data_IF_281538442200
#
_entry.id   IF_281538442200
#
_cell.length_a   1.000
_cell.length_b   1.000
_cell.length_c   1.000
_cell.angle_alpha   90.00
_cell.angle_beta   90.00
_cell.angle_gamma   90.00
#
_symmetry.space_group_name_H-M   'P 1'
#
loop_
_entity.id
_entity.type
_entity.pdbx_description
1 polymer ?
#
# COMPACT_ATOMS: atom_id res chain seq x y z
N UNK A 1 3.79 -16.71 -0.27
CA UNK A 1 2.53 -16.06 -0.84
C UNK A 1 3.02 -14.79 -0.38
N UNK A 2 2.30 -13.90 -1.41
CA UNK A 2 2.32 -12.33 -0.63
C UNK A 2 1.14 -11.66 -0.28
N UNK A 3 1.14 -10.70 0.38
CA UNK A 3 -0.18 -9.69 0.71
C UNK A 3 -0.24 -8.76 -0.27
N UNK A 4 -1.74 -8.17 -0.70
CA UNK A 4 -1.47 -6.75 -1.16
C UNK A 4 -2.33 -6.26 -0.48
N UNK A 5 -2.55 -4.81 -0.29
CA UNK A 5 -3.22 -4.12 0.60
C UNK A 5 -3.90 -3.08 -0.15
N UNK A 6 -4.68 -2.38 -0.39
CA UNK A 6 -5.36 -1.37 -0.37
C UNK A 6 -5.53 -0.60 1.06
N UNK A 7 -4.76 0.57 0.79
CA UNK A 7 -5.02 1.28 2.50
C UNK A 7 -5.50 2.78 2.08
N UNK A 8 -6.48 3.40 2.97
CA UNK A 8 -7.12 4.72 2.52
C UNK A 8 -5.54 5.55 2.87
N UNK A 9 -5.63 6.66 2.32
CA UNK A 9 -4.48 7.54 2.24
C UNK A 9 -4.78 8.79 3.80
N UNK A 10 -5.63 8.79 4.27
CA UNK A 10 -6.21 9.79 4.71
C UNK A 10 -5.99 8.91 6.15
N UNK A 11 -7.08 7.53 6.57
CA UNK A 11 -6.85 6.97 8.03
C UNK A 11 -6.10 6.41 7.96
N UNK A 12 -5.52 5.60 6.87
CA UNK A 12 -4.43 4.85 7.26
C UNK A 12 -5.20 3.36 7.12
N UNK A 13 -6.35 3.11 7.54
CA UNK A 13 -7.08 2.04 7.37
C UNK A 13 -6.72 0.89 6.16
N UNK A 14 -6.86 -0.34 6.57
CA UNK A 14 -7.11 -1.54 4.98
C UNK A 14 -8.36 -1.32 4.60
N UNK A 15 -8.57 -1.24 3.18
CA UNK A 15 -10.10 -1.49 2.83
C UNK A 15 -10.00 -2.62 1.81
N UNK A 16 -9.00 -3.21 1.33
CA UNK A 16 -8.67 -4.17 0.17
C UNK A 16 -7.71 -5.33 0.32
N UNK A 17 -7.84 -6.07 0.61
CA UNK A 17 -6.75 -7.58 0.85
C UNK A 17 -6.88 -8.56 -0.10
N UNK A 18 -5.91 -8.85 -0.04
CA UNK A 18 -5.68 -9.89 -1.79
C UNK A 18 -4.33 -10.79 -0.87
N UNK A 19 -4.35 -12.17 -1.19
CA UNK A 19 -3.41 -12.90 -1.34
C UNK A 19 -3.02 -13.56 -2.86
N UNK A 20 -1.63 -13.49 -2.67
CA UNK A 20 -1.50 -13.95 -4.18
C UNK A 20 -0.27 -15.14 -3.92
N UNK A 21 0.20 -15.63 -4.80
CA UNK A 21 1.34 -16.64 -4.80
C UNK A 21 2.39 -15.71 -4.74
N UNK A 22 3.90 -16.00 -4.35
CA UNK A 22 4.88 -15.36 -4.28
C UNK A 22 5.57 -14.97 -5.59
N UNK A 23 5.56 -15.52 -6.72
CA UNK A 23 5.42 -15.47 -8.07
C UNK A 23 5.09 -14.04 -9.00
N UNK A 24 3.61 -13.88 -8.08
CA UNK A 24 3.14 -12.88 -8.79
C UNK A 24 3.56 -11.38 -8.48
N UNK A 25 3.71 -10.64 -9.82
CA UNK A 25 4.42 -9.18 -9.60
C UNK A 25 2.68 -8.22 -9.02
N UNK A 26 3.52 -7.34 -8.56
CA UNK A 26 2.84 -6.80 -7.36
C UNK A 26 2.14 -5.60 -8.42
N UNK A 27 2.45 -5.15 -9.50
CA UNK A 27 1.61 -4.60 -10.46
C UNK A 27 0.39 -5.41 -11.24
N UNK A 28 0.35 -6.77 -11.70
CA UNK A 28 -1.01 -6.88 -11.65
C UNK A 28 -2.08 -7.23 -10.61
N UNK A 29 -2.14 -6.88 -9.59
CA UNK A 29 -2.46 -7.21 -8.62
C UNK A 29 -2.89 -5.53 -8.23
N UNK A 30 -2.48 -4.24 -8.56
CA UNK A 30 -2.54 -2.61 -8.40
C UNK A 30 -3.86 -2.40 -8.71
N UNK A 31 -4.51 -2.64 -10.06
CA UNK A 31 -6.21 -1.92 -10.23
C UNK A 31 -7.21 -3.24 -9.12
N UNK A 32 -6.90 -4.35 -8.76
CA UNK A 32 -7.83 -5.05 -7.89
C UNK A 32 -7.48 -4.53 -6.56
N UNK A 33 -6.95 -3.58 -6.50
CA UNK A 33 -6.74 -3.29 -4.92
C UNK A 33 -8.29 -2.32 -4.98
N UNK A 34 -8.05 -1.23 -5.82
CA UNK A 34 -8.86 -0.49 -5.72
C UNK A 34 -10.24 -0.43 -5.68
N UNK A 35 -11.02 0.52 -4.49
CA UNK A 35 -12.44 -0.11 -4.69
C UNK A 35 -13.72 1.06 -5.27
N UNK A 36 -12.75 1.63 -6.16
CA UNK A 36 -13.41 2.23 -7.48
C UNK A 36 -14.08 3.91 -7.24
N UNK A 37 -13.52 4.35 -6.26
CA UNK A 37 -13.83 5.42 -5.31
C UNK A 37 -12.47 6.44 -5.09
N UNK A 38 -11.27 6.10 -5.92
CA UNK A 38 -9.64 6.54 -5.65
C UNK A 38 -9.98 8.00 -6.95
N UNK A 39 -9.59 9.12 -6.56
CA UNK A 39 -9.15 9.62 -7.57
C UNK A 39 -7.77 9.48 -7.65
N UNK A 40 -6.82 9.17 -6.58
CA UNK A 40 -5.47 9.30 -6.87
C UNK A 40 -4.58 8.38 -5.69
N UNK A 41 -3.67 7.48 -6.56
CA UNK A 41 -3.33 6.14 -6.21
C UNK A 41 -1.84 6.40 -6.36
N UNK A 42 -1.27 5.62 -4.65
CA UNK A 42 0.09 6.02 -4.26
C UNK A 42 1.07 4.28 -4.56
N UNK A 43 1.91 4.20 -5.34
CA UNK A 43 2.34 2.65 -5.16
C UNK A 43 4.05 3.01 -5.08
N UNK A 44 4.18 2.11 -4.73
CA UNK A 44 6.11 2.01 -5.39
C UNK A 44 6.31 1.75 -6.35
N UNK A 45 8.02 1.48 -6.56
CA UNK A 45 8.38 1.36 -8.13
C UNK A 45 7.96 0.10 -8.57
N UNK A 46 7.56 -1.29 -7.88
CA UNK A 46 6.92 -2.20 -8.60
C UNK A 46 5.57 -1.97 -9.44
N UNK A 47 4.91 -0.81 -9.14
CA UNK A 47 3.56 -0.37 -9.39
C UNK A 47 3.78 0.33 -10.65
N UNK A 48 5.03 0.32 -11.67
CA UNK A 48 5.19 1.14 -13.41
C UNK A 48 4.48 0.82 -14.10
N UNK A 49 3.76 1.52 -14.82
CA UNK A 49 2.95 1.22 -15.88
C UNK A 49 1.62 0.71 -15.16
N UNK A 50 0.61 0.60 -14.38
CA UNK A 50 -0.18 -0.23 -13.82
C UNK A 50 -1.35 1.04 -14.65
N UNK A 51 -1.29 2.25 -14.74
CA UNK A 51 -2.27 2.94 -15.53
C UNK A 51 -2.10 2.57 -17.17
N UNK A 52 -1.25 1.77 -17.67
CA UNK A 52 -1.40 1.11 -18.92
C UNK A 52 -2.17 -0.08 -19.16
N UNK A 53 -2.34 -0.55 -18.01
CA UNK A 53 -3.16 -1.98 -18.40
C UNK A 53 -4.12 -2.43 -19.11
N UNK A 54 -4.47 -3.14 -19.48
CA UNK A 54 -6.30 -3.72 -19.72
C UNK A 54 -7.06 -3.31 -18.51
N UNK A 55 -6.93 -3.68 -17.50
CA UNK A 55 -7.60 -3.80 -16.32
C UNK A 55 -7.60 -1.98 -15.61
N UNK A 56 -6.76 -1.36 -16.32
CA UNK A 56 -6.49 0.25 -15.83
C UNK A 56 -8.48 0.90 -14.82
N UNK A 57 -8.50 1.34 -13.98
CA UNK A 57 -9.66 2.68 -13.96
C UNK A 57 -9.89 3.67 -14.41
N UNK A 58 -10.55 4.44 -15.14
CA UNK A 58 -10.12 5.45 -15.98
C UNK A 58 -11.02 6.55 -14.87
N UNK A 59 -10.18 7.61 -15.02
CA UNK A 59 -10.06 8.36 -13.90
C UNK A 59 -9.77 8.54 -12.70
N UNK A 60 -8.32 7.66 -12.70
CA UNK A 60 -7.25 7.33 -11.36
C UNK A 60 -6.06 7.72 -11.76
N UNK A 61 -5.32 8.77 -11.32
CA UNK A 61 -4.11 8.95 -11.38
C UNK A 61 -3.19 8.49 -10.43
N UNK A 62 -2.17 7.53 -11.52
CA UNK A 62 -1.39 6.79 -10.48
C UNK A 62 -0.01 7.76 -9.78
N UNK A 63 0.49 7.80 -8.86
CA UNK A 63 1.57 8.35 -8.28
C UNK A 63 2.93 7.22 -7.93
N UNK A 64 3.13 6.50 -8.81
CA UNK A 64 4.23 5.63 -8.78
C UNK A 64 5.66 6.18 -8.33
N UNK A 65 6.32 5.78 -7.54
CA UNK A 65 8.00 5.68 -6.64
C UNK A 65 8.54 5.59 -8.21
N UNK A 66 9.51 6.66 -7.81
CA UNK A 66 10.65 6.74 -8.80
C UNK A 66 11.35 5.26 -8.54
N UNK A 67 12.21 4.76 -9.26
CA UNK A 67 13.38 3.94 -8.92
C UNK A 67 14.52 4.02 -8.41
N UNK A 68 15.06 3.66 -7.60
CA UNK A 68 15.93 4.19 -6.26
C UNK A 68 17.16 4.96 -7.31
N UNK A 69 17.57 3.72 -8.12
CA UNK A 69 18.89 4.34 -9.17
C UNK A 69 18.59 5.88 -9.81
N UNK A 70 17.45 5.73 -10.48
CA UNK A 70 17.09 7.22 -11.12
C UNK A 70 16.77 8.31 -10.27
N UNK A 71 16.30 7.73 -9.38
CA UNK A 71 16.40 9.01 -7.86
C UNK A 71 17.79 9.65 -7.39
N UNK A 72 18.56 8.53 -7.06
CA UNK A 72 19.49 8.39 -6.82
C UNK A 72 21.03 9.64 -7.75
N UNK A 73 20.00 9.17 -9.55
CA UNK A 73 21.41 10.04 -10.05
C UNK A 73 20.59 11.56 -10.51
N UNK A 74 19.66 12.03 -9.78
CA UNK A 74 19.24 13.66 -9.90
C UNK A 74 19.98 14.59 -8.98
N UNK A 75 20.69 15.51 -9.90
CA UNK A 75 21.69 16.47 -9.60
C UNK A 75 20.39 17.75 -8.92
N UNK A 76 20.27 17.53 -7.54
CA UNK A 76 19.59 18.33 -6.96
C UNK A 76 19.81 20.13 -6.62
N UNK A 77 21.45 20.22 -6.78
CA UNK A 77 22.20 21.12 -6.28
C UNK A 77 22.06 22.07 -7.62
N UNK A 78 22.14 21.71 -8.64
CA UNK A 78 22.39 22.73 -9.92
C UNK A 78 21.13 22.79 -10.90
N UNK A 79 20.01 21.73 -10.72
CA UNK A 79 18.99 21.64 -11.35
C UNK A 79 17.84 21.30 -10.49
N UNK A 80 17.28 22.68 -10.57
CA UNK A 80 15.81 23.00 -10.32
C UNK A 80 14.70 22.17 -10.30
N UNK A 81 14.53 21.03 -11.44
CA UNK A 81 13.62 20.46 -12.14
C UNK A 81 13.75 19.45 -11.00
N UNK A 82 15.14 18.74 -11.32
CA UNK A 82 15.62 17.52 -10.48
C UNK A 82 15.74 17.87 -8.74
N UNK A 83 15.65 18.94 -7.98
CA UNK A 83 15.19 19.19 -6.45
C UNK A 83 13.96 19.23 -6.10
N UNK A 84 12.93 19.64 -7.15
CA UNK A 84 11.42 19.57 -7.46
C UNK A 84 11.27 18.12 -7.08
N UNK A 85 12.00 17.40 -8.14
CA UNK A 85 11.22 16.16 -9.10
C UNK A 85 11.52 14.98 -7.37
N UNK A 86 12.97 15.76 -6.68
CA UNK A 86 13.35 14.80 -5.42
C UNK A 86 12.34 15.30 -4.68
N UNK A 87 11.52 16.33 -3.80
CA UNK A 87 11.06 16.81 -3.20
C UNK A 87 9.55 16.22 -3.17
N UNK A 88 8.88 15.86 -4.40
CA UNK A 88 7.35 15.07 -5.29
C UNK A 88 7.89 13.99 -4.41
N UNK A 89 8.83 13.21 -4.60
CA UNK A 89 9.29 11.99 -4.09
C UNK A 89 9.22 11.59 -2.66
N UNK A 90 9.63 13.07 -2.12
CA UNK A 90 9.67 12.55 -0.73
C UNK A 90 7.84 12.66 0.07
N UNK A 91 7.51 13.41 -0.42
CA UNK A 91 6.26 13.51 -0.29
C UNK A 91 5.44 12.35 -0.73
N UNK A 92 5.44 11.12 -1.79
CA UNK A 92 4.99 10.40 -2.41
C UNK A 92 5.29 9.22 -1.20
N UNK A 93 6.73 9.18 -0.46
CA UNK A 93 7.17 8.39 0.31
C UNK A 93 6.26 7.94 1.29
N UNK A 94 6.27 9.46 2.26
CA UNK A 94 5.19 9.73 3.34
C UNK A 94 3.74 9.25 3.07
N UNK A 95 2.99 9.43 1.91
CA UNK A 95 1.80 8.64 1.78
C UNK A 95 2.14 7.37 1.80
N UNK A 96 3.13 6.92 1.10
CA UNK A 96 3.30 5.47 0.81
C UNK A 96 3.49 4.68 2.10
N UNK A 97 4.37 5.44 3.38
CA UNK A 97 4.57 5.24 4.62
C UNK A 97 3.24 4.65 5.47
N UNK A 98 1.88 5.04 5.14
CA UNK A 98 1.19 4.39 6.06
C UNK A 98 0.72 2.98 5.34
N UNK A 99 0.66 2.56 4.57
CA UNK A 99 0.73 1.14 4.10
C UNK A 99 1.41 0.08 5.36
N UNK A 100 2.67 0.88 5.29
CA UNK A 100 3.94 0.05 6.76
C UNK A 100 2.96 -0.31 7.64
N UNK A 101 2.25 0.97 8.48
CA UNK A 101 1.65 0.26 9.52
C UNK A 101 0.95 -0.56 10.05
N UNK A 102 -0.06 -0.86 8.73
CA UNK A 102 -1.12 -1.78 9.15
C UNK A 102 0.09 -3.04 9.37
N UNK A 103 0.91 -3.45 8.35
CA UNK A 103 1.71 -4.37 8.92
C UNK A 103 2.54 -4.61 10.31
N UNK A 104 3.26 -3.28 10.49
CA UNK A 104 3.50 -3.29 11.68
C UNK A 104 3.36 -4.01 12.61
N UNK A 105 1.34 -3.40 12.81
CA UNK A 105 0.32 -3.82 13.76
C UNK A 105 0.12 -5.83 13.91
N UNK A 106 0.05 -6.19 12.02
CA UNK A 106 0.14 -7.37 12.37
C UNK A 106 1.49 -8.39 12.78
N UNK A 107 2.36 -7.81 12.90
CA UNK A 107 4.00 -8.61 13.37
C UNK A 107 3.55 -8.03 14.98
N UNK A 108 4.06 -7.01 15.35
CA UNK A 108 4.04 -6.54 16.68
C UNK A 108 2.49 -6.64 17.32
N UNK A 109 1.66 -6.59 17.70
CA UNK A 109 0.72 -6.40 18.06
C UNK A 109 -0.36 -8.45 18.36
N UNK A 110 -0.35 -8.45 16.71
CA UNK A 110 -0.72 -9.92 16.57
C UNK A 110 -0.21 -11.14 16.32
N UNK A 111 1.57 -11.00 16.35
CA UNK A 111 2.01 -11.84 16.56
C UNK A 111 2.43 -12.04 14.70
N UNK A 112 2.36 -11.50 13.66
CA UNK A 112 2.05 -12.42 12.47
C UNK A 112 3.18 -12.56 11.49
N UNK A 113 3.91 -13.43 11.80
CA UNK A 113 5.84 -13.25 11.14
C UNK A 113 5.50 -13.94 9.99
N UNK A 114 4.69 -15.16 9.97
CA UNK A 114 4.66 -15.93 9.49
C UNK A 114 3.25 -16.98 8.43
N UNK A 115 3.54 -17.16 7.44
CA UNK A 115 1.96 -18.36 7.14
C UNK A 115 1.54 -19.37 8.05
N UNK A 116 0.89 -19.69 8.19
CA UNK A 116 0.29 -21.03 8.90
C UNK A 116 -0.33 -22.08 8.68
N UNK A 117 -1.35 -21.81 8.05
CA UNK A 117 -1.83 -22.58 6.81
C UNK A 117 -1.44 -23.21 5.53
N UNK A 118 -1.94 -24.11 5.19
CA UNK A 118 -1.56 -24.68 3.97
C UNK A 118 -2.84 -24.47 2.83
N UNK A 119 -2.12 -23.71 1.51
CA UNK A 119 -3.04 -23.42 0.54
C UNK A 119 -3.25 -21.99 0.74
N UNK A 120 -3.43 -21.39 -0.56
CA UNK A 120 -3.52 -19.55 -0.55
C UNK A 120 -4.81 -18.98 0.10
N UNK A 121 -5.88 -19.72 0.33
CA UNK A 121 -7.28 -19.04 0.23
C UNK A 121 -7.42 -19.82 1.85
N UNK A 122 -7.21 -20.06 2.52
CA UNK A 122 -6.26 -20.14 4.09
C UNK A 122 -5.39 -19.04 4.41
N UNK A 123 -4.78 -19.04 3.76
CA UNK A 123 -3.92 -18.09 5.03
C UNK A 123 -4.05 -16.33 4.14
N UNK A 124 -4.61 -16.34 3.03
CA UNK A 124 -5.56 -15.37 2.88
C UNK A 124 -7.40 -14.82 3.75
N UNK A 125 -7.54 -16.06 4.32
CA UNK A 125 -8.69 -15.76 4.58
C UNK A 125 -7.96 -15.34 6.30
N UNK A 126 -6.78 -15.82 6.94
CA UNK A 126 -6.47 -15.66 7.99
C UNK A 126 -6.10 -13.75 8.02
N UNK A 127 -4.78 -13.33 6.82
CA UNK A 127 -5.03 -12.23 6.27
C UNK A 127 -6.02 -11.07 6.72
N UNK A 128 -7.10 -11.37 5.90
CA UNK A 128 -8.43 -10.56 5.91
C UNK A 128 -8.38 -10.34 7.74
N UNK A 129 -9.04 -11.12 8.28
CA UNK A 129 -9.04 -11.11 9.87
C UNK A 129 -8.15 -10.41 10.02
N UNK A 130 -7.03 -10.57 10.04
CA UNK A 130 -6.02 -9.80 10.75
C UNK A 130 -5.72 -8.73 10.52
N UNK A 131 -5.86 -8.05 9.05
CA UNK A 131 -6.54 -6.12 9.16
C UNK A 131 -7.28 -6.07 9.52
N UNK A 132 -8.41 -6.94 8.90
CA UNK A 132 -9.95 -6.09 10.15
C UNK A 132 -9.40 -5.86 11.43
N UNK A 133 -8.88 -6.90 12.29
CA UNK A 133 -8.30 -6.36 13.57
C UNK A 133 -7.74 -5.00 13.68
N UNK A 134 -6.43 -5.18 12.85
CA UNK A 134 -5.74 -3.96 12.70
C UNK A 134 -5.85 -2.80 12.27
N UNK A 135 -7.31 -2.54 11.71
CA UNK A 135 -8.00 -1.70 11.70
C UNK A 135 -8.70 -1.26 13.10
N UNK A 136 -9.73 -1.98 13.48
CA UNK A 136 -10.00 -2.02 15.23
C UNK A 136 -8.97 -1.32 16.04
N UNK A 137 -7.71 -2.08 15.46
CA UNK A 137 -6.91 -1.64 16.73
C UNK A 137 -6.75 -0.06 16.78
N UNK A 138 -6.20 0.57 15.54
CA UNK A 138 -5.36 1.66 14.98
C UNK A 138 -6.55 2.56 15.61
N UNK A 139 -8.18 2.27 15.54
CA UNK A 139 -8.96 3.32 15.65
C UNK A 139 -9.73 3.00 17.33
N UNK A 140 -8.79 2.16 17.98
CA UNK A 140 -9.25 1.70 19.06
C UNK A 140 -9.93 2.77 20.29
N UNK A 141 -9.03 3.76 20.45
CA UNK A 141 -8.86 5.32 21.11
C UNK A 141 -10.15 5.81 20.73
N UNK A 142 -10.42 5.96 19.08
CA UNK A 142 -11.43 6.90 18.83
C UNK A 142 -12.84 6.47 19.10
N UNK A 143 -13.10 4.75 18.75
CA UNK A 143 -14.12 3.78 19.31
C UNK A 143 -14.33 4.13 20.93
N UNK A 144 -13.64 3.70 21.80
CA UNK A 144 -13.20 4.26 23.32
C UNK A 144 -14.36 5.38 23.66
N UNK A 145 -13.30 6.84 22.91
CA UNK A 145 -13.85 8.15 23.21
C UNK A 145 -15.71 7.96 23.16
N UNK A 146 -15.92 7.39 21.97
CA UNK A 146 -17.22 7.71 21.15
C UNK A 146 -18.49 7.11 22.21
N UNK A 147 -18.07 6.00 22.78
CA UNK A 147 -18.57 5.19 24.20
C UNK A 147 -19.04 6.02 25.24
N UNK A 148 -18.17 6.89 25.88
CA UNK A 148 -18.06 7.91 26.95
C UNK A 148 -18.71 9.50 26.61
#
# INVERSE_FOLDING_TARGET
MKAHIGVDADSGLVHTVRGTSGNVADITEGNSLLHGQESDVYGDAGYQGAHKRADAKEGVTWHVAMRPGKRKALDKENNRIDALTDLLEKIKAGIRAKVEHPFRVLKRQFGYGKVRYRGLKKNTLQLKTLFALSNLWMVRHTLMRAQG
#
